data_IF_875813071906
#
_entry.id   IF_875813071906
#
_cell.length_a   1.000
_cell.length_b   1.000
_cell.length_c   1.000
_cell.angle_alpha   90.00
_cell.angle_beta   90.00
_cell.angle_gamma   90.00
#
_symmetry.space_group_name_H-M   'P 1'
#
loop_
_entity.id
_entity.type
_entity.pdbx_description
1 polymer ?
#
# COMPACT_ATOMS: atom_id res chain seq x y z
N UNK A 1 -15.39 39.45 7.25
CA UNK A 1 -15.06 37.97 7.04
C UNK A 1 -13.37 38.17 6.53
N UNK A 2 -12.32 37.70 7.54
CA UNK A 2 -10.96 38.19 7.74
C UNK A 2 -10.08 37.63 6.75
N UNK A 3 -9.26 38.22 5.88
CA UNK A 3 -8.73 37.90 4.33
C UNK A 3 -7.77 36.63 5.16
N UNK A 4 -7.60 36.40 6.10
CA UNK A 4 -6.67 34.87 6.74
C UNK A 4 -7.39 33.59 6.40
N UNK A 5 -9.31 33.44 6.41
CA UNK A 5 -9.39 32.24 6.15
C UNK A 5 -9.71 32.28 4.41
N UNK A 6 -10.12 33.46 3.67
CA UNK A 6 -10.05 32.81 2.32
C UNK A 6 -8.44 32.79 2.23
N UNK A 7 -7.16 32.96 2.63
CA UNK A 7 -5.98 32.60 2.04
C UNK A 7 -5.75 31.13 2.19
N UNK A 8 -6.41 30.62 3.63
CA UNK A 8 -6.24 29.25 4.10
C UNK A 8 -7.12 27.84 3.38
N UNK A 9 -8.18 29.00 2.61
CA UNK A 9 -9.40 27.59 1.78
C UNK A 9 -8.32 27.56 0.70
N UNK A 10 -7.67 28.59 -0.13
CA UNK A 10 -7.09 28.99 -1.18
C UNK A 10 -5.92 28.20 -1.66
N UNK A 11 -5.26 27.66 -0.25
CA UNK A 11 -4.03 27.44 -0.41
C UNK A 11 -4.72 25.67 -0.21
N UNK A 12 -5.75 25.07 0.64
CA UNK A 12 -6.12 23.70 0.81
C UNK A 12 -6.86 23.67 -1.05
N UNK A 13 -7.41 24.58 -1.50
CA UNK A 13 -7.97 23.99 -2.69
C UNK A 13 -7.08 23.89 -3.64
N UNK A 14 -5.63 24.78 -3.78
CA UNK A 14 -4.41 25.00 -4.85
C UNK A 14 -3.52 23.47 -4.21
N UNK A 15 -3.75 22.72 -3.12
CA UNK A 15 -3.40 21.69 -3.13
C UNK A 15 -4.42 20.44 -3.55
N UNK A 16 -5.24 20.58 -3.21
CA UNK A 16 -6.42 19.50 -3.69
C UNK A 16 -6.53 19.34 -5.64
N UNK A 17 -6.19 20.74 -6.00
CA UNK A 17 -6.32 20.42 -7.61
C UNK A 17 -5.29 20.12 -8.11
N UNK A 18 -3.70 20.22 -7.46
CA UNK A 18 -2.93 19.87 -8.05
C UNK A 18 -2.58 18.52 -7.81
N UNK A 19 -2.64 17.79 -6.63
CA UNK A 19 -3.26 16.72 -6.42
C UNK A 19 -3.86 15.65 -7.62
N UNK A 20 -4.87 16.08 -7.52
CA UNK A 20 -6.38 15.41 -8.25
C UNK A 20 -5.39 15.63 -9.88
N UNK A 21 -5.05 16.91 -10.14
CA UNK A 21 -4.17 16.66 -11.55
C UNK A 21 -3.16 15.64 -11.63
N UNK A 22 -2.09 15.51 -10.41
CA UNK A 22 -1.29 14.34 -10.51
C UNK A 22 -2.02 12.75 -10.52
N UNK A 23 -2.65 12.77 -9.73
CA UNK A 23 -3.52 11.28 -9.57
C UNK A 23 -4.08 10.60 -10.92
N UNK A 24 -4.61 11.88 -11.75
CA UNK A 24 -4.98 11.46 -13.02
C UNK A 24 -3.81 10.92 -14.07
N UNK A 25 -2.87 11.22 -13.53
CA UNK A 25 -1.74 10.90 -14.66
C UNK A 25 -1.14 10.03 -13.55
N UNK A 26 -1.34 9.11 -12.55
CA UNK A 26 -1.00 8.45 -11.75
C UNK A 26 -1.65 7.07 -12.72
N UNK A 27 -2.80 6.94 -12.71
CA UNK A 27 -3.61 5.76 -12.88
C UNK A 27 -2.70 5.47 -14.54
N UNK A 28 -3.00 6.29 -15.31
CA UNK A 28 -2.21 5.96 -16.90
C UNK A 28 -0.85 5.37 -16.65
N UNK A 29 0.01 6.07 -15.56
CA UNK A 29 1.52 5.83 -15.05
C UNK A 29 1.62 4.19 -14.44
N UNK A 30 0.53 4.15 -13.69
CA UNK A 30 0.72 2.51 -13.23
C UNK A 30 0.25 1.51 -14.20
N UNK A 31 -0.83 1.78 -15.02
CA UNK A 31 -1.47 0.93 -16.36
C UNK A 31 -0.09 0.77 -16.77
N UNK A 32 0.23 1.81 -17.15
CA UNK A 32 1.59 1.78 -18.54
C UNK A 32 3.12 0.73 -17.69
N UNK A 33 3.02 1.08 -16.20
CA UNK A 33 4.07 0.28 -15.52
C UNK A 33 3.92 -0.55 -14.95
N UNK A 34 2.76 -1.40 -14.91
CA UNK A 34 2.59 -2.82 -14.87
C UNK A 34 2.43 -3.33 -16.08
N UNK A 35 1.85 -3.02 -17.47
CA UNK A 35 2.33 -3.67 -18.87
C UNK A 35 3.58 -3.81 -19.13
N UNK A 36 4.38 -2.25 -18.83
CA UNK A 36 6.17 -2.57 -18.73
C UNK A 36 6.80 -3.65 -18.06
N UNK A 37 5.69 -3.77 -16.60
CA UNK A 37 6.44 -5.04 -15.64
C UNK A 37 6.07 -6.39 -16.42
N UNK A 38 4.93 -6.49 -16.74
CA UNK A 38 4.69 -7.41 -17.50
C UNK A 38 4.54 -7.97 -18.44
N UNK A 39 5.53 -7.01 -19.38
CA UNK A 39 6.35 -7.19 -20.57
C UNK A 39 7.23 -7.80 -19.81
N UNK A 40 8.72 -6.97 -19.25
CA UNK A 40 9.32 -7.53 -18.78
C UNK A 40 9.55 -8.66 -17.94
N UNK A 41 8.41 -9.11 -17.37
CA UNK A 41 8.44 -10.63 -16.98
C UNK A 41 8.15 -11.66 -18.08
N UNK A 42 7.48 -11.61 -19.02
CA UNK A 42 7.83 -12.33 -20.42
C UNK A 42 9.41 -12.65 -21.06
N UNK A 43 9.88 -11.51 -20.87
CA UNK A 43 11.25 -10.97 -21.16
C UNK A 43 12.07 -12.45 -20.52
N UNK A 44 11.72 -12.07 -19.03
CA UNK A 44 12.98 -12.93 -18.03
C UNK A 44 12.52 -14.14 -17.66
N UNK A 45 11.29 -14.51 -18.47
CA UNK A 45 10.68 -16.06 -18.24
C UNK A 45 11.33 -16.90 -19.78
N UNK A 46 11.62 -16.01 -20.28
CA UNK A 46 12.27 -17.08 -21.46
C UNK A 46 14.23 -16.75 -21.02
N UNK A 47 14.61 -16.02 -20.61
CA UNK A 47 15.92 -15.58 -19.98
C UNK A 47 16.27 -16.95 -19.14
N UNK A 48 15.24 -17.11 -18.26
CA UNK A 48 15.43 -17.92 -16.35
C UNK A 48 15.66 -19.48 -17.69
N UNK A 49 14.89 -20.09 -18.46
CA UNK A 49 14.79 -20.75 -19.35
C UNK A 49 16.42 -21.64 -19.82
N UNK A 50 17.04 -20.32 -19.97
CA UNK A 50 18.49 -20.34 -20.46
C UNK A 50 19.33 -20.49 -19.85
N UNK A 51 19.68 -20.12 -18.53
CA UNK A 51 20.31 -20.40 -17.24
C UNK A 51 20.25 -22.04 -16.78
N UNK A 52 19.32 -22.40 -17.26
CA UNK A 52 19.29 -24.09 -16.57
C UNK A 52 20.10 -25.26 -16.62
N UNK A 53 21.05 -24.73 -17.80
CA UNK A 53 22.00 -25.77 -18.58
C UNK A 53 23.35 -25.49 -17.54
N UNK A 54 23.95 -24.53 -16.82
CA UNK A 54 25.02 -25.05 -16.59
C UNK A 54 25.01 -25.15 -14.82
N UNK A 55 25.10 -26.94 -14.95
CA UNK A 55 25.73 -27.43 -13.74
C UNK A 55 27.10 -27.75 -12.71
N UNK A 56 26.81 -27.47 -11.86
CA UNK A 56 28.49 -27.46 -10.84
C UNK A 56 28.26 -26.40 -9.85
N UNK A 57 27.71 -26.58 -9.02
CA UNK A 57 28.54 -26.50 -7.52
C UNK A 57 26.90 -26.32 -6.61
N UNK A 58 26.76 -27.87 -6.15
CA UNK A 58 25.51 -28.04 -5.62
C UNK A 58 25.91 -28.63 -3.85
N UNK A 59 26.72 -28.33 -3.28
CA UNK A 59 27.21 -28.52 -1.81
C UNK A 59 26.77 -28.04 -0.49
N UNK A 60 26.98 -26.20 -1.36
CA UNK A 60 26.24 -25.36 -0.36
C UNK A 60 25.06 -25.00 -0.39
N UNK A 61 24.46 -25.32 -1.24
CA UNK A 61 23.02 -24.41 -1.66
C UNK A 61 21.68 -25.53 -1.29
N UNK A 62 22.09 -26.61 -0.94
CA UNK A 62 21.15 -28.05 -0.22
C UNK A 62 20.71 -27.25 0.72
N UNK A 63 21.53 -27.11 1.86
CA UNK A 63 21.06 -26.72 3.47
C UNK A 63 20.10 -25.20 3.67
N UNK A 64 20.67 -24.36 2.53
CA UNK A 64 19.44 -22.91 2.33
C UNK A 64 18.39 -22.96 1.55
N UNK A 65 18.22 -24.05 0.77
CA UNK A 65 17.17 -24.49 0.02
C UNK A 65 15.97 -25.21 0.91
N UNK A 66 16.70 -25.70 1.55
CA UNK A 66 15.72 -27.07 3.15
C UNK A 66 15.34 -26.12 3.65
N UNK A 67 15.95 -25.15 4.75
CA UNK A 67 15.39 -23.80 5.89
C UNK A 67 14.35 -23.13 4.76
N UNK A 68 14.50 -22.58 3.41
CA UNK A 68 13.39 -21.78 2.68
C UNK A 68 11.90 -22.29 2.51
N UNK A 69 12.50 -24.04 2.39
CA UNK A 69 11.03 -24.97 1.86
C UNK A 69 10.28 -24.49 3.10
N UNK A 70 10.49 -24.94 4.18
CA UNK A 70 10.18 -25.47 5.24
C UNK A 70 9.10 -24.12 5.74
N UNK A 71 10.45 -22.90 5.71
CA UNK A 71 9.31 -21.75 6.22
C UNK A 71 8.24 -21.08 5.09
N UNK A 72 8.20 -21.39 3.62
CA UNK A 72 7.58 -21.52 2.68
C UNK A 72 6.05 -22.46 2.85
N UNK A 73 6.51 -23.43 3.39
CA UNK A 73 5.50 -24.41 3.53
C UNK A 73 4.70 -24.02 5.36
N UNK A 74 5.51 -23.55 6.05
CA UNK A 74 4.98 -23.02 7.45
C UNK A 74 3.46 -21.67 6.82
N UNK A 75 4.76 -21.16 6.33
CA UNK A 75 3.47 -19.77 5.78
C UNK A 75 2.38 -20.27 5.10
N UNK A 76 2.25 -21.23 3.90
CA UNK A 76 1.59 -21.60 3.13
C UNK A 76 0.37 -22.61 4.30
N UNK A 77 0.78 -23.08 5.28
CA UNK A 77 -0.22 -23.61 6.18
C UNK A 77 -0.52 -22.96 7.01
N UNK A 78 -0.17 -21.40 7.59
CA UNK A 78 -0.84 -20.55 7.82
C UNK A 78 -1.83 -20.22 7.09
N UNK A 79 -1.81 -19.83 5.66
CA UNK A 79 -2.46 -18.83 4.82
C UNK A 79 -3.75 -20.22 4.75
N UNK A 80 -3.33 -21.06 4.49
CA UNK A 80 -4.43 -22.44 4.14
C UNK A 80 -5.59 -22.28 5.87
N UNK A 81 -5.16 -21.66 6.95
CA UNK A 81 -6.34 -21.80 8.01
C UNK A 81 -6.87 -20.64 8.12
N UNK A 82 -6.98 -19.52 7.42
CA UNK A 82 -7.90 -18.78 7.14
C UNK A 82 -9.09 -18.92 5.56
N UNK A 83 -8.74 -19.99 5.22
CA UNK A 83 -9.69 -21.02 4.12
C UNK A 83 -9.31 -20.85 2.90
N UNK A 84 -8.40 -20.30 2.13
CA UNK A 84 -7.76 -20.06 1.46
C UNK A 84 -7.19 -21.43 0.68
N UNK A 85 -7.83 -21.67 -0.23
CA UNK A 85 -7.85 -23.22 -0.96
C UNK A 85 -6.99 -23.47 -2.26
N UNK A 86 -6.64 -22.13 -3.10
CA UNK A 86 -5.52 -22.09 -3.89
C UNK A 86 -4.62 -21.81 -3.63
N UNK A 87 -3.87 -22.69 -2.62
CA UNK A 87 -2.46 -22.23 -1.97
C UNK A 87 -1.17 -22.02 -3.34
N UNK A 88 -1.73 -22.83 -4.39
CA UNK A 88 -0.44 -23.03 -5.78
C UNK A 88 -0.87 -21.07 -6.52
N UNK A 89 -1.47 -20.55 -6.46
CA UNK A 89 -1.68 -18.93 -6.82
C UNK A 89 -0.97 -18.10 -5.88
N UNK A 90 -1.41 -18.28 -4.62
CA UNK A 90 0.12 -17.50 -3.96
C UNK A 90 1.32 -17.87 -3.71
N UNK A 91 1.51 -19.00 -4.02
CA UNK A 91 3.14 -19.74 -4.18
C UNK A 91 3.28 -19.72 -5.40
N UNK A 92 2.96 -19.85 -6.63
CA UNK A 92 3.07 -19.16 -7.93
C UNK A 92 3.61 -17.42 -8.18
N UNK A 93 2.42 -16.66 -7.48
CA UNK A 93 2.74 -15.27 -7.57
C UNK A 93 4.28 -14.80 -6.71
N UNK A 94 4.43 -15.61 -5.44
CA UNK A 94 5.59 -15.53 -4.23
C UNK A 94 6.70 -15.80 -4.84
N UNK A 95 6.67 -16.81 -5.95
CA UNK A 95 8.07 -17.38 -6.83
C UNK A 95 7.90 -16.25 -7.79
N UNK A 96 7.02 -15.93 -8.98
CA UNK A 96 7.58 -14.82 -9.68
C UNK A 96 7.95 -13.20 -8.90
N UNK A 97 7.36 -13.08 -8.29
CA UNK A 97 7.75 -12.00 -7.33
C UNK A 97 9.32 -12.24 -6.42
N UNK A 98 9.43 -13.35 -5.98
CA UNK A 98 10.86 -13.36 -5.73
C UNK A 98 11.82 -13.17 -6.72
N UNK A 99 11.65 -13.98 -7.48
CA UNK A 99 12.65 -14.26 -8.25
C UNK A 99 12.48 -12.84 -9.22
N UNK A 100 12.31 -12.19 -9.10
CA UNK A 100 11.98 -10.72 -10.19
C UNK A 100 12.54 -9.53 -9.48
N UNK A 101 12.28 -9.54 -7.84
CA UNK A 101 12.59 -8.45 -6.76
C UNK A 101 13.42 -9.02 -5.85
N UNK A 102 14.91 -8.88 -5.72
CA UNK A 102 15.82 -8.84 -4.92
C UNK A 102 15.01 -8.37 -3.17
N UNK A 103 15.63 -8.95 -2.36
CA UNK A 103 15.04 -8.77 -0.88
C UNK A 103 13.72 -8.98 -0.25
N UNK A 104 12.80 -9.96 -1.14
CA UNK A 104 11.78 -10.38 -1.03
C UNK A 104 11.44 -11.93 -0.94
N UNK A 105 11.59 -12.73 0.13
CA UNK A 105 11.84 -14.22 0.34
C UNK A 105 10.47 -14.28 -0.03
N UNK A 106 10.16 -15.61 -1.02
CA UNK A 106 8.79 -16.77 -1.00
C UNK A 106 7.99 -16.57 0.39
N UNK A 107 8.55 -16.47 1.71
CA UNK A 107 8.06 -16.75 2.87
C UNK A 107 7.50 -15.43 3.30
N UNK A 108 8.46 -14.40 3.15
CA UNK A 108 7.82 -13.06 3.50
C UNK A 108 6.76 -12.19 2.12
N UNK A 109 6.52 -12.86 1.00
CA UNK A 109 5.40 -12.56 0.52
C UNK A 109 4.14 -13.73 0.94
N UNK A 110 4.10 -14.62 0.96
CA UNK A 110 3.17 -15.43 1.77
C UNK A 110 2.51 -15.42 2.71
N UNK A 111 3.76 -14.48 4.11
CA UNK A 111 2.79 -14.34 5.05
C UNK A 111 2.33 -12.62 5.25
N UNK A 112 2.89 -12.06 4.06
CA UNK A 112 1.85 -10.55 3.42
C UNK A 112 0.80 -10.98 3.21
N UNK A 113 0.79 -12.02 2.33
CA UNK A 113 -0.63 -12.97 2.05
C UNK A 113 -1.39 -13.18 2.99
N UNK A 114 -1.36 -13.43 4.33
CA UNK A 114 -1.92 -14.24 5.34
C UNK A 114 -2.44 -12.84 6.24
N UNK A 115 -1.59 -11.77 6.38
CA UNK A 115 -2.31 -10.05 6.42
C UNK A 115 -3.13 -10.02 5.97
N UNK A 116 -2.96 -10.43 4.50
CA UNK A 116 -4.24 -9.38 3.64
C UNK A 116 -5.44 -10.32 3.59
N UNK A 117 -4.99 -11.27 3.64
CA UNK A 117 -6.55 -12.40 3.65
C UNK A 117 -6.93 -12.29 5.09
N UNK A 118 -6.60 -12.11 6.59
CA UNK A 118 -6.75 -11.91 7.90
C UNK A 118 -7.45 -10.74 7.87
N UNK A 119 -7.30 -9.57 7.36
CA UNK A 119 -7.68 -8.22 7.54
C UNK A 119 -8.88 -8.15 6.24
N UNK A 120 -8.97 -8.84 5.18
CA UNK A 120 -9.55 -8.42 3.87
C UNK A 120 -10.26 -10.26 3.70
N UNK A 121 -11.48 -10.35 4.64
CA UNK A 121 -11.55 -11.96 4.77
C UNK A 121 -12.33 -12.26 3.04
N UNK A 122 -13.30 -11.07 2.61
CA UNK A 122 -14.01 -11.14 0.96
C UNK A 122 -13.11 -11.30 -0.28
N UNK A 123 -12.04 -11.30 0.22
CA UNK A 123 -10.90 -11.88 -1.42
C UNK A 123 -11.13 -13.34 -1.17
N UNK A 124 -10.90 -13.09 -3.10
CA UNK A 124 -10.63 -14.63 -3.83
C UNK A 124 -9.70 -14.98 -3.31
N UNK A 125 -9.19 -16.28 -4.01
CA UNK A 125 -7.78 -16.63 -3.53
C UNK A 125 -7.23 -16.19 -4.90
N UNK A 126 -7.40 -15.82 -5.85
CA UNK A 126 -6.22 -14.77 -6.69
C UNK A 126 -6.43 -13.03 -6.43
N UNK A 127 -7.30 -13.00 -5.87
CA UNK A 127 -7.56 -11.39 -4.89
C UNK A 127 -6.84 -11.41 -3.94
N UNK A 128 -6.23 -12.37 -2.98
CA UNK A 128 -5.47 -12.73 -2.07
C UNK A 128 -3.77 -11.85 -2.84
N UNK A 129 -3.07 -13.33 -3.88
CA UNK A 129 -2.11 -13.72 -4.66
C UNK A 129 -1.74 -11.61 -5.21
N UNK A 130 -3.08 -11.09 -5.75
CA UNK A 130 -3.04 -9.84 -6.09
C UNK A 130 -3.27 -9.13 -5.26
N UNK A 131 -3.68 -8.71 -4.29
CA UNK A 131 -3.43 -7.92 -3.67
C UNK A 131 -1.55 -7.92 -2.69
N UNK A 132 -1.49 -9.11 -2.54
CA UNK A 132 0.15 -9.40 -1.95
C UNK A 132 1.13 -8.45 -3.10
N UNK A 133 0.80 -9.04 -4.33
CA UNK A 133 1.39 -7.79 -5.12
C UNK A 133 2.18 -7.00 -5.53
N UNK A 134 0.45 -6.09 -5.07
CA UNK A 134 0.59 -4.63 -5.06
C UNK A 134 0.98 -4.15 -3.95
N UNK A 135 0.85 -4.89 -2.59
CA UNK A 135 1.61 -4.53 -0.91
C UNK A 135 3.17 -4.66 -1.34
N UNK A 136 3.69 -5.82 -2.31
CA UNK A 136 4.87 -6.34 -2.23
C UNK A 136 5.75 -4.91 -3.75
N UNK A 137 4.75 -4.60 -4.34
CA UNK A 137 5.49 -3.48 -5.25
C UNK A 137 5.05 -2.25 -5.11
N UNK A 138 4.24 -1.71 -3.94
CA UNK A 138 4.39 -0.50 -3.12
C UNK A 138 5.73 -0.69 -1.69
N UNK A 139 6.01 -1.39 -1.13
CA UNK A 139 6.96 -1.87 -0.70
C UNK A 139 8.39 -1.86 -1.15
N UNK A 140 8.70 -2.08 -2.61
CA UNK A 140 9.77 -1.79 -3.36
C UNK A 140 9.79 -0.61 -3.32
N UNK A 141 8.59 0.25 -3.82
CA UNK A 141 8.39 1.37 -4.42
C UNK A 141 9.00 2.75 -3.16
N UNK A 142 8.65 2.22 -1.93
CA UNK A 142 8.58 3.06 -1.00
C UNK A 142 9.77 2.65 0.17
N UNK A 143 10.79 1.58 -0.24
CA UNK A 143 11.43 1.07 0.36
C UNK A 143 11.30 0.36 2.19
N UNK A 144 9.57 -0.25 1.95
CA UNK A 144 9.68 -0.78 2.94
C UNK A 144 9.80 -2.01 2.81
N UNK A 145 8.94 -2.92 3.92
CA UNK A 145 9.16 -4.67 3.70
C UNK A 145 7.78 -5.18 3.23
N UNK A 146 7.91 -5.73 2.83
CA UNK A 146 5.74 -6.71 2.09
C UNK A 146 5.29 -6.88 3.06
N UNK A 147 5.78 -7.47 4.65
CA UNK A 147 4.91 -7.92 5.71
C UNK A 147 4.05 -5.99 5.73
N UNK A 148 5.39 -5.20 5.89
CA UNK A 148 4.71 -3.71 6.49
C UNK A 148 3.90 -3.03 5.79
N UNK A 149 3.82 -3.40 4.32
CA UNK A 149 2.91 -3.00 3.25
C UNK A 149 1.91 -3.77 3.41
N UNK A 150 1.69 -5.09 3.67
CA UNK A 150 0.72 -6.26 3.59
C UNK A 150 0.23 -5.53 4.68
N UNK A 151 0.31 -5.56 5.92
CA UNK A 151 -0.46 -5.21 6.86
C UNK A 151 -1.30 -3.70 6.94
N UNK A 152 -0.44 -2.67 6.59
CA UNK A 152 -1.07 -1.51 5.82
C UNK A 152 -2.24 -1.91 4.64
N UNK A 153 -2.30 -2.61 3.25
CA UNK A 153 -3.15 -2.47 2.58
C UNK A 153 -4.10 -3.07 3.32
N UNK A 154 -4.17 -4.21 4.35
CA UNK A 154 -5.37 -4.62 5.43
C UNK A 154 -5.99 -3.50 5.93
N UNK A 155 -5.28 -3.11 6.74
CA UNK A 155 -5.61 -1.81 7.60
C UNK A 155 -6.25 -0.47 6.48
N UNK A 156 -5.53 -0.43 5.55
CA UNK A 156 -5.77 0.47 4.43
C UNK A 156 -7.66 -0.19 3.92
N UNK A 157 -7.15 -1.22 3.16
CA UNK A 157 -8.96 -1.46 3.03
C UNK A 157 -10.10 -1.65 4.08
N UNK A 158 -9.45 -2.43 4.92
CA UNK A 158 -10.76 -1.28 6.16
C UNK A 158 -11.07 -0.34 6.61
N UNK A 159 -10.27 1.12 6.35
CA UNK A 159 -10.33 2.15 6.66
C UNK A 159 -11.04 2.98 5.21
N UNK A 160 -10.82 2.54 4.37
CA UNK A 160 -11.14 3.85 3.07
C UNK A 160 -11.81 3.05 1.58
N UNK A 161 -12.25 1.49 1.77
CA UNK A 161 -13.05 0.82 0.77
C UNK A 161 -13.99 0.90 0.73
N UNK A 162 -15.12 1.36 2.16
CA UNK A 162 -16.26 1.52 2.03
C UNK A 162 -16.68 2.89 1.49
N UNK A 163 -15.69 3.72 1.10
CA UNK A 163 -16.01 5.26 0.67
C UNK A 163 -16.10 4.98 -1.17
N UNK A 164 -15.47 4.35 -1.22
CA UNK A 164 -15.13 3.54 -2.63
C UNK A 164 -15.67 2.38 -3.35
N UNK A 165 -17.36 2.54 -3.04
CA UNK A 165 -18.32 1.12 -3.14
C UNK A 165 -17.95 1.14 -4.97
N UNK A 166 -18.03 1.58 -5.61
CA UNK A 166 -18.18 1.80 -7.59
C UNK A 166 -16.97 1.23 -7.39
N UNK A 167 -15.23 1.34 -6.71
CA UNK A 167 -14.21 0.09 -7.26
C UNK A 167 -14.41 -1.08 -6.96
N UNK A 168 -13.94 -2.10 -7.70
CA UNK A 168 -13.40 -3.34 -7.16
C UNK A 168 -12.17 -3.44 -6.39
N UNK A 169 -12.22 -4.43 -5.81
CA UNK A 169 -11.06 -4.72 -4.78
C UNK A 169 -9.88 -4.72 -5.65
N UNK A 170 -9.77 -4.91 -6.45
CA UNK A 170 -8.32 -4.97 -7.14
C UNK A 170 -8.14 -3.36 -7.50
N UNK A 171 -9.29 -2.49 -8.16
CA UNK A 171 -8.95 -1.21 -8.74
C UNK A 171 -8.97 0.21 -7.13
N UNK A 172 -9.29 -0.60 -6.33
CA UNK A 172 -9.44 0.38 -4.98
C UNK A 172 -7.49 0.00 -4.00
N UNK A 173 -7.49 -1.14 -4.60
CA UNK A 173 -6.00 -1.63 -4.24
C UNK A 173 -4.82 -1.38 -4.92
N UNK A 174 -5.14 -0.55 -6.25
CA UNK A 174 -4.26 -0.29 -7.54
C UNK A 174 -3.75 1.22 -6.77
N UNK A 175 -5.35 2.10 -6.82
CA UNK A 175 -5.32 3.18 -6.06
C UNK A 175 -4.63 3.63 -5.13
N UNK A 176 -4.36 2.70 -3.80
CA UNK A 176 -4.28 2.67 -2.49
C UNK A 176 -2.66 2.84 -2.77
N UNK A 177 -2.04 2.03 -3.59
CA UNK A 177 -0.84 1.47 -4.38
C UNK A 177 -0.38 3.17 -4.40
N UNK A 178 -0.69 3.48 -5.32
CA UNK A 178 -0.46 4.50 -6.03
C UNK A 178 -0.10 5.85 -5.32
N UNK A 179 -1.17 5.91 -4.56
CA UNK A 179 -1.35 7.16 -3.72
C UNK A 179 -0.43 6.88 -2.61
N UNK A 180 0.06 5.72 -1.97
CA UNK A 180 1.23 5.58 -0.80
C UNK A 180 2.57 6.28 -1.52
N UNK A 181 2.82 5.37 -2.78
CA UNK A 181 4.13 6.18 -3.91
C UNK A 181 4.17 7.04 -3.95
N UNK A 182 3.33 7.79 -4.42
CA UNK A 182 2.94 9.26 -4.66
C UNK A 182 3.71 10.14 -3.78
N UNK A 183 2.69 9.90 -2.69
CA UNK A 183 3.19 10.70 -1.12
C UNK A 183 4.43 10.25 -1.12
N UNK A 184 5.17 9.32 -1.12
CA UNK A 184 6.75 9.01 -0.76
C UNK A 184 7.35 9.46 -1.43
N UNK A 185 7.00 9.28 -3.00
CA UNK A 185 7.79 10.26 -3.81
C UNK A 185 8.11 11.82 -3.51
N UNK A 186 6.90 12.40 -3.40
CA UNK A 186 7.00 13.90 -3.21
C UNK A 186 6.69 14.33 -1.94
N UNK A 187 6.84 13.77 -0.96
CA UNK A 187 7.29 14.33 0.16
C UNK A 187 8.54 13.58 1.08
N UNK A 188 9.22 13.91 1.89
CA UNK A 188 10.16 13.60 2.73
C UNK A 188 9.98 12.20 3.60
N UNK A 189 9.44 11.21 3.22
CA UNK A 189 8.76 10.19 3.90
C UNK A 189 8.72 8.48 3.73
N UNK A 190 8.88 7.85 4.20
CA UNK A 190 8.61 6.27 3.44
C UNK A 190 7.07 5.85 3.68
N UNK A 191 7.55 4.26 3.20
CA UNK A 191 5.92 3.88 3.28
C UNK A 191 5.96 2.77 4.89
N UNK A 192 7.06 2.90 5.16
CA UNK A 192 6.69 2.13 6.88
C UNK A 192 5.95 3.72 7.77
N UNK A 193 6.45 5.04 7.49
CA UNK A 193 6.51 6.33 8.07
C UNK A 193 4.77 6.41 7.82
N UNK A 194 4.49 6.56 6.65
CA UNK A 194 2.83 6.34 5.67
C UNK A 194 1.99 5.33 6.86
N UNK A 195 2.47 3.87 7.01
CA UNK A 195 1.87 2.64 7.55
C UNK A 195 1.59 3.11 9.05
N UNK A 196 2.76 3.84 9.58
CA UNK A 196 2.31 4.57 11.25
C UNK A 196 1.57 6.02 11.18
N UNK A 197 1.26 6.27 10.01
CA UNK A 197 0.65 7.82 10.20
C UNK A 197 -1.36 6.97 9.76
N UNK A 198 -1.09 6.33 8.65
CA UNK A 198 -2.73 5.67 8.45
C UNK A 198 -2.87 4.95 9.42
N UNK A 199 -2.39 4.05 10.25
CA UNK A 199 -2.62 3.64 11.55
C UNK A 199 -3.21 4.19 12.80
N UNK A 200 -2.07 5.33 12.83
CA UNK A 200 -2.53 6.13 13.94
C UNK A 200 -3.35 7.23 13.79
N UNK A 201 -3.70 7.70 12.46
CA UNK A 201 -5.25 8.55 12.04
C UNK A 201 -6.33 7.86 12.12
N UNK A 202 -6.53 6.44 12.22
CA UNK A 202 -7.65 5.73 11.46
C UNK A 202 -8.66 6.31 10.56
N UNK A 203 -10.01 5.93 11.06
CA UNK A 203 -10.87 6.25 10.28
C UNK A 203 -11.22 8.09 10.81
N UNK A 204 -10.53 8.65 11.41
CA UNK A 204 -11.25 9.89 12.11
C UNK A 204 -10.97 10.99 11.05
N UNK A 205 -10.33 11.12 9.72
CA UNK A 205 -10.32 11.89 8.85
C UNK A 205 -11.55 11.58 7.57
N UNK A 206 -11.11 10.44 7.64
CA UNK A 206 -12.62 9.38 6.50
C UNK A 206 -13.49 9.76 7.18
N UNK A 207 -14.06 9.65 8.72
CA UNK A 207 -15.48 10.26 9.19
C UNK A 207 -15.52 11.56 8.93
N UNK A 208 -14.67 12.28 8.80
CA UNK A 208 -14.80 13.93 8.81
C UNK A 208 -14.51 14.17 7.20
N UNK A 209 -15.34 13.15 6.32
CA UNK A 209 -15.47 13.46 4.68
C UNK A 209 -14.06 13.90 4.21
N UNK A 210 -12.67 13.58 4.68
CA UNK A 210 -11.71 14.13 3.92
C UNK A 210 -11.23 12.79 3.10
N UNK A 211 -11.44 13.39 1.73
CA UNK A 211 -10.80 12.01 1.06
C UNK A 211 -9.17 11.60 0.73
N UNK A 212 -9.13 10.20 0.63
CA UNK A 212 -7.64 10.06 1.14
C UNK A 212 -6.70 10.23 0.53
N UNK A 213 -6.68 11.04 -0.73
CA UNK A 213 -5.57 11.98 -1.47
C UNK A 213 -5.46 13.40 -0.35
N UNK A 214 -6.13 13.33 -0.50
CA UNK A 214 -5.94 15.25 0.62
C UNK A 214 -5.46 14.72 1.90
N UNK A 215 -5.38 13.23 2.71
CA UNK A 215 -5.24 12.51 3.55
C UNK A 215 -3.41 12.22 3.61
N UNK A 216 -3.34 11.81 2.17
CA UNK A 216 -2.34 11.25 2.29
C UNK A 216 -1.17 12.48 2.36
N UNK A 217 -1.79 13.38 1.31
CA UNK A 217 -0.57 14.91 1.14
C UNK A 217 -0.99 15.46 2.27
N UNK A 218 -1.60 15.68 3.19
CA UNK A 218 -1.53 16.37 4.68
C UNK A 218 -0.36 15.47 5.51
N UNK A 219 -0.85 14.44 5.64
CA UNK A 219 0.26 13.18 6.47
C UNK A 219 1.48 13.47 5.89
N UNK A 220 1.82 13.18 4.36
CA UNK A 220 3.56 13.28 3.55
C UNK A 220 3.50 14.81 4.04
N UNK A 221 2.85 15.97 4.00
CA UNK A 221 3.70 17.18 4.16
C UNK A 221 4.08 17.16 5.61
N UNK A 222 3.25 16.94 6.56
CA UNK A 222 3.67 17.13 7.91
C UNK A 222 5.25 15.63 8.30
N UNK A 223 4.82 14.96 7.76
CA UNK A 223 6.02 13.88 7.75
C UNK A 223 7.52 14.73 7.37
N UNK A 224 7.14 15.72 6.97
CA UNK A 224 8.51 16.24 5.87
C UNK A 224 9.52 16.64 7.54
N UNK A 225 8.69 17.27 8.66
CA UNK A 225 9.36 17.40 9.89
C UNK A 225 9.40 16.70 11.36
N UNK A 226 8.41 15.76 11.22
CA UNK A 226 7.92 14.79 12.02
C UNK A 226 7.48 12.83 11.61
N UNK A 227 7.32 12.56 12.84
CA UNK A 227 6.89 11.10 12.31
C UNK A 227 6.19 10.87 12.06
N UNK A 228 5.58 9.86 11.15
CA UNK A 228 4.55 9.30 10.74
C UNK A 228 3.10 9.48 12.03
N UNK A 229 3.81 8.82 12.83
CA UNK A 229 2.50 8.28 13.99
C UNK A 229 2.19 10.07 14.86
N UNK A 230 3.14 11.23 14.65
CA UNK A 230 3.38 12.51 15.48
C UNK A 230 2.43 13.33 13.95
N UNK A 231 2.73 13.14 13.19
CA UNK A 231 1.86 13.50 11.76
C UNK A 231 0.33 13.08 11.79
N UNK A 232 0.24 11.96 11.87
CA UNK A 232 -1.22 11.32 12.36
C UNK A 232 -2.04 12.23 13.20
N UNK A 233 -1.38 11.80 15.31
CA UNK A 233 -2.02 12.69 16.14
C UNK A 233 -2.19 14.20 16.21
N UNK A 234 -1.30 14.42 15.34
CA UNK A 234 -0.87 16.48 15.16
C UNK A 234 -2.55 16.83 14.00
N UNK A 235 -2.78 15.96 12.97
CA UNK A 235 -3.89 15.96 12.51
C UNK A 235 -4.99 15.50 12.88
N UNK A 236 -5.28 14.35 13.35
CA UNK A 236 -6.59 14.09 14.20
C UNK A 236 -6.52 14.99 15.17
N UNK A 237 -5.70 15.57 16.02
CA UNK A 237 -6.41 16.42 16.85
C UNK A 237 -6.96 18.05 16.29
N UNK A 238 -6.16 18.29 15.14
CA UNK A 238 -6.59 19.60 14.16
C UNK A 238 -7.82 19.16 13.85
N UNK A 239 -8.75 18.06 13.09
CA UNK A 239 -10.00 17.51 12.42
C UNK A 239 -10.88 17.41 13.90
N UNK A 240 -10.42 16.81 15.29
CA UNK A 240 -11.43 16.78 16.40
C UNK A 240 -11.76 18.38 16.37
N UNK A 241 -10.82 19.55 16.64
CA UNK A 241 -11.05 20.66 17.26
C UNK A 241 -11.70 21.55 16.32
N UNK A 242 -11.17 21.36 14.66
CA UNK A 242 -11.83 22.61 13.99
C UNK A 242 -13.59 22.73 13.69
N UNK A 243 -14.44 21.60 13.86
CA UNK A 243 -15.45 22.17 14.14
C UNK A 243 -15.55 22.54 15.37
N UNK A 244 -15.41 22.30 16.92
CA UNK A 244 -15.52 23.00 17.75
C UNK A 244 -15.19 24.72 17.81
N UNK A 245 -13.52 24.85 17.10
CA UNK A 245 -13.18 26.27 16.85
C UNK A 245 -14.33 26.56 15.74
N UNK A 246 -15.04 26.59 14.84
CA UNK A 246 -15.97 27.03 14.07
C UNK A 246 -17.06 27.25 14.73
N UNK A 247 -17.76 26.73 15.64
CA UNK A 247 -18.74 27.30 16.55
C UNK A 247 -18.43 28.07 16.77
N UNK A 248 -17.37 28.24 17.84
CA UNK A 248 -16.66 29.40 18.74
C UNK A 248 -16.40 30.87 17.91
N UNK A 249 -16.23 30.67 16.47
CA UNK A 249 -16.49 31.36 15.58
C UNK A 249 -17.65 31.93 14.45
N UNK A 250 -18.50 31.13 15.27
CA UNK A 250 -19.65 31.23 14.58
C UNK A 250 -19.47 31.46 12.95
N UNK A 251 -18.68 30.00 12.49
CA UNK A 251 -18.66 29.87 11.22
C UNK A 251 -19.22 28.50 11.08
N UNK A 252 -20.44 28.44 10.50
CA UNK A 252 -20.77 26.64 9.69
C UNK A 252 -20.54 26.18 8.52
N UNK A 253 -19.23 25.07 9.17
CA UNK A 253 -18.86 23.85 8.27
C UNK A 253 -19.93 23.45 7.54
N UNK A 254 -20.47 23.97 6.45
CA UNK A 254 -22.04 23.32 5.24
C UNK A 254 -20.96 21.80 5.60
N UNK A 255 -21.98 21.02 4.98
CA UNK A 255 -21.71 19.62 4.57
C UNK A 255 -21.87 19.78 2.66
#
# INVERSE_FOLDING_TARGET
MGMESVYKLSVILNMVDNLSGQMGGVGNNVTNTVNKLNTAFGTMQRAGAAMAGVGGAITGLCMKTVTATFDTQNALGELSSLGVKDLKAVENAAKSFSDTWAGTSKSDFITAAYDIKSGIASLTDEGVAQFTELAALTGKATKSTTEEMGSLFATGYGIYKGFYDDMSDLEFGEMFSAGIATAVKNYKTSGSEMASAISALGATATNANVPLEEQLAIMGQLQTTMSGSEAATKYKSFLNQASSAGEKLGLTFLD
#
